data_IF_530031114541
#
_entry.id   IF_530031114541
#
_cell.length_a   1.000
_cell.length_b   1.000
_cell.length_c   1.000
_cell.angle_alpha   90.00
_cell.angle_beta   90.00
_cell.angle_gamma   90.00
#
_symmetry.space_group_name_H-M   'P 1'
#
loop_
_entity.id
_entity.type
_entity.pdbx_description
1 polymer ?
#
# COMPACT_ATOMS: atom_id res chain seq x y z
N UNK A 1 -18.39 -0.34 -6.34
CA UNK A 1 -18.54 -0.96 -5.17
C UNK A 1 -17.43 0.32 -4.59
N UNK A 2 -17.84 0.81 -3.34
CA UNK A 2 -17.04 1.53 -2.32
C UNK A 2 -16.37 1.15 -1.34
N UNK A 3 -15.15 2.09 -1.29
CA UNK A 3 -13.68 2.11 -0.72
C UNK A 3 -14.29 1.48 1.05
N UNK A 4 -13.86 0.77 1.74
CA UNK A 4 -14.20 0.54 2.70
C UNK A 4 -12.47 0.44 3.85
N UNK A 5 -12.38 1.36 4.49
CA UNK A 5 -10.97 1.36 5.47
C UNK A 5 -11.82 1.58 6.86
N UNK A 6 -10.12 1.01 7.89
CA UNK A 6 -10.87 0.96 9.16
C UNK A 6 -9.70 1.86 9.82
N UNK A 7 -9.63 2.82 10.15
CA UNK A 7 -9.19 4.12 10.72
C UNK A 7 -8.78 3.70 12.04
N UNK A 8 -7.30 4.15 12.76
CA UNK A 8 -6.44 4.84 11.43
C UNK A 8 -5.43 3.52 11.45
N UNK A 9 -5.95 2.64 11.36
CA UNK A 9 -4.71 1.57 11.22
C UNK A 9 -4.42 1.06 9.65
N UNK A 10 -5.63 1.19 8.69
CA UNK A 10 -5.79 0.70 7.51
C UNK A 10 -4.51 2.12 6.88
N UNK A 11 -4.84 3.08 6.82
CA UNK A 11 -4.30 4.21 6.63
C UNK A 11 -2.87 4.03 6.64
N UNK A 12 -2.23 3.85 8.56
CA UNK A 12 -0.89 3.67 8.60
C UNK A 12 -0.23 2.69 8.00
N UNK A 13 -1.19 1.48 7.59
CA UNK A 13 -0.54 0.21 6.84
C UNK A 13 0.12 0.98 5.34
N UNK A 14 -1.16 1.94 4.46
CA UNK A 14 -1.01 1.89 3.25
C UNK A 14 0.22 3.15 3.45
N UNK A 15 0.44 3.87 4.40
CA UNK A 15 1.88 4.80 5.01
C UNK A 15 2.60 4.37 4.94
N UNK A 16 2.53 2.83 5.46
CA UNK A 16 4.15 2.37 5.81
C UNK A 16 4.71 1.78 4.02
N UNK A 17 3.77 1.64 3.23
CA UNK A 17 4.00 1.21 2.82
C UNK A 17 3.80 1.98 1.05
N UNK A 18 3.85 3.26 1.28
CA UNK A 18 3.98 4.18 0.33
C UNK A 18 4.69 4.30 -0.61
N UNK A 19 6.12 3.76 -0.03
CA UNK A 19 7.32 4.09 -0.62
C UNK A 19 7.50 2.78 -2.00
N UNK A 20 6.43 2.04 -2.40
CA UNK A 20 6.42 1.57 -3.26
C UNK A 20 7.00 -0.32 -2.54
N UNK A 21 7.81 -0.47 -1.94
CA UNK A 21 8.51 -1.67 -1.01
C UNK A 21 7.64 -2.42 -1.15
N UNK A 22 8.00 -3.62 -0.79
CA UNK A 22 7.10 -5.23 -0.14
C UNK A 22 7.67 -4.78 0.96
N UNK A 23 6.58 -5.35 1.58
CA UNK A 23 7.02 -5.34 3.05
C UNK A 23 5.88 -6.96 3.71
N UNK A 24 5.96 -7.47 4.75
CA UNK A 24 5.16 -8.38 5.35
C UNK A 24 4.37 -8.03 6.77
N UNK A 25 3.62 -8.43 7.04
CA UNK A 25 2.49 -8.52 8.72
C UNK A 25 3.68 -8.25 9.28
N UNK A 26 4.47 -9.26 9.83
CA UNK A 26 5.61 -8.95 10.82
C UNK A 26 5.86 -7.87 10.99
N UNK A 27 6.76 -7.10 9.47
CA UNK A 27 7.71 -6.36 9.69
C UNK A 27 6.45 -5.20 9.95
N UNK A 28 5.23 -4.70 9.13
CA UNK A 28 4.35 -3.97 9.65
C UNK A 28 3.86 -3.95 11.00
N UNK A 29 3.77 -4.67 11.51
CA UNK A 29 3.53 -4.74 12.81
C UNK A 29 4.79 -4.19 14.02
N UNK A 30 5.70 -4.53 13.51
CA UNK A 30 7.19 -3.85 14.41
C UNK A 30 7.22 -2.12 13.75
N UNK A 31 7.13 -2.02 12.69
CA UNK A 31 7.11 -0.69 12.15
C UNK A 31 5.95 0.44 12.87
N UNK A 32 4.79 -0.14 12.99
CA UNK A 32 3.79 0.54 13.22
C UNK A 32 3.48 0.43 14.89
N UNK A 33 4.32 -0.61 15.63
CA UNK A 33 3.88 -0.92 17.20
C UNK A 33 2.47 -1.29 17.39
N UNK A 34 1.83 -1.92 16.50
CA UNK A 34 0.82 -2.74 16.51
C UNK A 34 1.33 -4.50 16.67
N UNK A 35 -0.20 -4.62 17.03
CA UNK A 35 -0.14 -6.21 17.02
C UNK A 35 0.24 -6.96 15.70
N UNK A 36 0.79 -8.06 15.88
CA UNK A 36 1.09 -8.64 14.16
C UNK A 36 -0.02 -9.38 13.68
N UNK A 37 -1.48 -10.33 14.97
CA UNK A 37 -2.59 -10.61 14.53
C UNK A 37 -3.55 -9.74 13.73
N UNK A 38 -3.42 -8.40 14.50
CA UNK A 38 -4.47 -7.62 13.76
C UNK A 38 -3.98 -7.11 12.14
N UNK A 39 -2.75 -6.87 12.44
CA UNK A 39 -2.54 -6.68 10.92
C UNK A 39 -2.79 -7.68 9.96
N UNK A 40 -2.57 -8.84 9.92
CA UNK A 40 -2.40 -10.28 9.34
C UNK A 40 -4.58 -10.61 9.20
N UNK A 41 -5.20 -10.09 9.65
CA UNK A 41 -6.78 -9.71 10.03
C UNK A 41 -6.65 -8.13 8.56
N UNK A 42 -6.19 -7.00 8.65
CA UNK A 42 -5.87 -6.12 7.90
C UNK A 42 -5.82 -5.98 6.48
N UNK A 43 -4.73 -6.61 6.52
CA UNK A 43 -3.68 -6.93 5.15
C UNK A 43 -4.88 -7.49 4.56
N UNK A 44 -5.68 -8.98 4.14
CA UNK A 44 -6.10 -9.40 3.21
C UNK A 44 -7.05 -8.30 2.96
N UNK A 45 -7.79 -8.22 3.60
CA UNK A 45 -9.26 -6.69 3.51
C UNK A 45 -8.53 -5.64 3.04
N UNK A 46 -7.71 -5.48 2.99
CA UNK A 46 -6.85 -4.06 1.91
C UNK A 46 -6.21 -4.75 0.65
N UNK A 47 -6.05 -5.73 0.64
CA UNK A 47 -6.06 -6.37 -0.65
C UNK A 47 -7.31 -6.46 -1.67
N UNK A 48 -8.66 -7.14 -0.51
CA UNK A 48 -9.50 -7.25 -1.60
C UNK A 48 -10.47 -5.66 -1.86
N UNK A 49 -9.93 -4.97 -1.22
CA UNK A 49 -10.50 -3.66 -1.89
C UNK A 49 -9.61 -2.93 -2.71
N UNK A 50 -8.52 -3.44 -3.27
CA UNK A 50 -7.54 -3.31 -3.93
C UNK A 50 -6.87 -2.23 -4.04
N UNK A 51 -6.20 -2.25 -2.37
CA UNK A 51 -5.12 -1.35 -2.22
C UNK A 51 -4.01 -1.37 -2.01
N UNK A 52 -4.02 -2.63 -1.88
CA UNK A 52 -2.89 -3.50 -1.87
C UNK A 52 -2.46 -4.94 -2.38
N UNK A 53 -1.35 -5.19 -3.02
CA UNK A 53 -1.29 -6.64 -3.64
C UNK A 53 -0.80 -7.63 -3.09
N UNK A 54 -0.80 -9.09 -2.66
CA UNK A 54 0.23 -9.68 -2.25
C UNK A 54 1.21 -10.37 -3.31
N UNK A 55 2.24 -10.39 -3.05
CA UNK A 55 3.63 -10.33 -4.40
C UNK A 55 4.26 -11.88 -3.61
N UNK A 56 4.40 -12.60 -5.21
CA UNK A 56 5.33 -13.89 -4.44
C UNK A 56 4.93 -14.96 -5.63
N UNK A 57 6.00 -15.15 -5.93
CA UNK A 57 6.06 -16.96 -6.68
C UNK A 57 4.72 -18.09 -5.79
N UNK A 58 4.99 -18.18 -5.01
CA UNK A 58 4.89 -18.52 -3.96
C UNK A 58 2.97 -18.11 -2.67
N UNK A 59 2.02 -18.77 -2.51
CA UNK A 59 1.25 -18.17 -2.11
C UNK A 59 1.28 -17.95 -0.88
N UNK A 60 2.01 -18.49 -0.20
CA UNK A 60 2.55 -18.23 1.06
C UNK A 60 3.45 -17.36 1.44
N UNK A 61 4.03 -16.68 0.29
CA UNK A 61 5.01 -15.25 0.67
C UNK A 61 5.03 -14.56 1.68
N UNK A 62 3.73 -14.27 1.82
CA UNK A 62 3.57 -12.91 3.32
C UNK A 62 3.90 -11.45 2.66
N UNK A 63 4.50 -11.57 1.29
CA UNK A 63 4.52 -9.99 1.20
C UNK A 63 3.54 -9.09 0.53
N UNK A 64 3.84 -8.18 1.05
CA UNK A 64 2.11 -7.19 0.56
C UNK A 64 2.98 -5.94 -0.39
N UNK A 65 2.29 -5.65 -0.99
CA UNK A 65 2.82 -3.91 -1.94
C UNK A 65 2.03 -3.54 -2.00
N UNK A 66 1.94 -1.50 -1.90
CA UNK A 66 0.62 -1.09 -2.13
C UNK A 66 0.71 -1.13 -3.77
N UNK A 67 -0.72 -0.80 -3.80
CA UNK A 67 -1.21 -0.26 -5.76
C UNK A 67 -1.01 1.31 -5.87
N UNK A 68 -1.41 1.73 -6.62
CA UNK A 68 -1.72 2.87 -7.17
C UNK A 68 -2.76 3.57 -6.61
N UNK A 69 -4.07 2.90 -6.47
CA UNK A 69 -4.99 2.91 -5.79
C UNK A 69 -5.33 2.87 -4.21
N UNK A 70 -4.33 1.97 -3.96
CA UNK A 70 -3.71 2.47 -2.19
C UNK A 70 -2.68 3.91 -1.68
N UNK A 71 -1.88 4.25 -3.16
CA UNK A 71 -1.21 5.51 -2.76
C UNK A 71 -2.29 6.57 -2.83
N UNK A 72 -2.97 6.58 -3.83
CA UNK A 72 -4.18 7.59 -3.59
C UNK A 72 -5.05 7.75 -2.58
N UNK A 73 -5.49 6.67 -1.77
CA UNK A 73 -6.38 6.69 -0.71
C UNK A 73 -5.29 6.45 0.29
N UNK A 74 -3.92 6.81 0.65
CA UNK A 74 -3.39 6.82 1.95
C UNK A 74 -3.02 8.43 1.83
N UNK A 75 -2.77 9.52 0.62
CA UNK A 75 -3.06 10.81 0.33
C UNK A 75 -4.19 11.53 0.36
N UNK A 76 -5.41 10.82 0.09
CA UNK A 76 -6.96 11.03 0.82
C UNK A 76 -7.68 11.16 1.75
N UNK A 77 -6.76 10.37 3.14
CA UNK A 77 -7.11 9.93 4.11
C UNK A 77 -8.52 11.09 4.71
N UNK A 78 -8.06 12.74 4.66
CA UNK A 78 -8.68 13.15 5.29
C UNK A 78 -10.00 13.48 4.05
N UNK A 79 -10.42 13.03 2.98
CA UNK A 79 -11.32 13.43 2.06
C UNK A 79 -12.07 12.12 2.92
N UNK A 80 -11.59 10.65 2.94
CA UNK A 80 -12.37 9.75 3.35
C UNK A 80 -13.08 9.79 4.80
N UNK A 81 -12.65 10.98 5.59
CA UNK A 81 -13.28 11.28 6.81
C UNK A 81 -14.41 12.38 6.87
N UNK A 82 -14.41 13.47 5.45
CA UNK A 82 -15.06 14.25 5.32
C UNK A 82 -16.26 14.29 4.73
N UNK A 83 -15.34 13.72 3.39
CA UNK A 83 -16.16 13.43 2.33
C UNK A 83 -16.44 12.41 1.64
N UNK A 84 -16.63 11.24 1.05
CA UNK A 84 -16.70 10.09 0.82
C UNK A 84 -17.10 10.19 -0.64
N UNK A 85 -17.54 10.45 -1.13
CA UNK A 85 -17.64 10.81 -2.39
C UNK A 85 -17.02 11.56 -3.32
N UNK A 86 -16.23 12.94 -2.96
CA UNK A 86 -14.94 13.21 -3.23
C UNK A 86 -13.63 12.13 -3.07
N UNK A 87 -13.55 11.46 -1.82
CA UNK A 87 -12.88 10.48 -1.79
C UNK A 87 -13.02 9.63 -2.82
N UNK A 88 -13.88 9.04 -3.21
CA UNK A 88 -14.01 8.19 -4.61
C UNK A 88 -13.62 8.86 -6.10
N UNK A 89 -14.16 9.94 -6.03
CA UNK A 89 -13.83 10.67 -7.38
C UNK A 89 -12.18 10.41 -7.37
N UNK A 90 -11.78 10.93 -6.49
CA UNK A 90 -10.11 10.59 -6.19
C UNK A 90 -9.37 10.07 -6.20
N UNK A 91 -10.01 8.90 -6.37
CA UNK A 91 -9.25 7.20 -6.59
C UNK A 91 -9.50 6.86 -7.86
N UNK A 92 -10.60 7.58 -8.68
CA UNK A 92 -10.70 7.04 -9.89
C UNK A 92 -10.43 7.96 -10.84
N UNK A 93 -9.85 9.39 -10.16
CA UNK A 93 -9.10 10.54 -11.30
C UNK A 93 -7.60 10.43 -11.09
N UNK A 94 -7.03 9.89 -10.14
CA UNK A 94 -5.56 10.02 -9.48
C UNK A 94 -4.90 8.85 -9.47
N UNK A 95 -5.34 7.51 -9.51
CA UNK A 95 -5.05 6.31 -9.34
C UNK A 95 -4.35 5.57 -11.15
N UNK A 96 -4.95 6.36 -12.03
CA UNK A 96 -4.09 6.06 -13.51
C UNK A 96 -2.68 7.17 -13.48
N UNK A 97 -2.51 8.56 -12.46
CA UNK A 97 -1.63 9.05 -12.73
C UNK A 97 -0.60 8.27 -11.71
N UNK A 98 -0.45 7.20 -10.94
CA UNK A 98 0.49 6.73 -10.15
C UNK A 98 1.01 5.73 -10.69
N UNK A 99 2.12 5.90 -10.91
CA UNK A 99 3.28 4.69 -11.06
C UNK A 99 4.09 4.46 -10.03
N UNK A 100 4.02 2.72 -9.63
CA UNK A 100 5.10 2.24 -8.81
C UNK A 100 6.07 1.10 -9.69
N UNK A 101 7.21 2.02 -9.63
CA UNK A 101 8.62 1.44 -10.14
C UNK A 101 9.25 0.38 -9.51
N UNK A 102 9.23 -0.91 -9.65
CA UNK A 102 10.15 -1.96 -8.60
C UNK A 102 11.51 -1.63 -9.06
N UNK A 103 12.30 -2.15 -8.07
CA UNK A 103 13.55 -1.67 -7.99
C UNK A 103 14.86 -1.32 -9.45
N UNK A 104 15.01 -0.30 -9.49
CA UNK A 104 16.37 0.08 -10.47
C UNK A 104 17.61 -0.15 -9.89
N UNK A 105 18.19 -1.34 -10.78
CA UNK A 105 19.49 -1.31 -10.50
C UNK A 105 20.77 -0.30 -11.58
N UNK A 106 21.40 -0.10 -10.49
CA UNK A 106 21.96 0.63 -10.51
C UNK A 106 23.57 0.38 -10.85
N UNK A 107 24.25 0.27 -12.30
CA UNK A 107 25.16 -0.60 -12.77
C UNK A 107 26.22 1.06 -13.20
N UNK A 108 27.44 0.94 -12.15
CA UNK A 108 28.38 2.15 -12.75
C UNK A 108 29.44 1.29 -13.32
N UNK A 109 29.48 1.64 -14.77
CA UNK A 109 30.89 0.53 -14.99
C UNK A 109 31.69 1.90 -15.13
N UNK A 110 32.69 0.90 -14.29
CA UNK A 110 34.56 1.85 -14.44
C UNK A 110 34.73 1.76 -15.80
N UNK A 111 34.57 3.05 -16.60
CA UNK A 111 35.31 3.06 -17.69
C UNK A 111 36.87 2.65 -17.22
N UNK A 112 37.52 1.95 -17.97
CA UNK A 112 38.77 1.34 -18.21
C UNK A 112 39.84 2.24 -18.58
N UNK A 113 40.77 2.60 -17.58
CA UNK A 113 41.62 3.72 -17.88
C UNK A 113 42.68 3.14 -19.34
#
# INVERSE_FOLDING_TARGET
MRTRLVHPTDFQILEALSDGRRDTAVNLAMILDKNRDYINTRLPALADEGLIQRIGPADSSGLYQITPRGVVASQNQTLYKTDREKFEMALAEQEPLVTITDPTVHQISASEQ
#
